data_IF_187228528803
#
_entry.id   IF_187228528803
#
_cell.length_a   1.000
_cell.length_b   1.000
_cell.length_c   1.000
_cell.angle_alpha   90.00
_cell.angle_beta   90.00
_cell.angle_gamma   90.00
#
_symmetry.space_group_name_H-M   'P 1'
#
loop_
_entity.id
_entity.type
_entity.pdbx_description
1 polymer ?
#
# COMPACT_ATOMS: atom_id res chain seq x y z
N UNK A 1 -6.34 -9.99 2.12
CA UNK A 1 -7.72 -10.85 3.01
C UNK A 1 -8.97 -11.43 2.13
N UNK A 2 -9.45 -11.46 0.95
CA UNK A 2 -10.40 -12.44 0.25
C UNK A 2 -9.73 -13.73 -0.12
N UNK A 3 -8.81 -13.93 -0.45
CA UNK A 3 -7.85 -15.15 -0.02
C UNK A 3 -7.87 -16.15 1.48
N UNK A 4 -7.59 -15.37 2.39
CA UNK A 4 -7.85 -15.79 4.09
C UNK A 4 -8.99 -15.95 4.18
N UNK A 5 -10.25 -15.00 4.05
CA UNK A 5 -11.30 -15.61 4.26
C UNK A 5 -12.35 -17.01 3.33
N UNK A 6 -11.31 -17.11 1.78
CA UNK A 6 -11.92 -17.91 0.81
C UNK A 6 -11.33 -19.83 1.95
N UNK A 7 -9.95 -19.36 1.76
CA UNK A 7 -9.55 -20.38 2.65
C UNK A 7 -10.30 -20.75 4.11
N UNK A 8 -10.68 -20.07 5.16
CA UNK A 8 -10.83 -20.38 6.07
C UNK A 8 -12.77 -21.30 6.01
N UNK A 9 -13.35 -20.31 4.96
CA UNK A 9 -14.58 -21.00 4.41
C UNK A 9 -14.53 -22.13 3.92
N UNK A 10 -13.94 -22.32 2.90
CA UNK A 10 -13.93 -23.39 1.93
C UNK A 10 -12.26 -23.96 1.49
N UNK A 11 -12.07 -24.61 2.64
CA UNK A 11 -10.47 -25.18 3.53
C UNK A 11 -10.07 -26.32 2.20
N UNK A 12 -10.96 -26.93 1.92
CA UNK A 12 -11.43 -28.20 1.31
C UNK A 12 -11.26 -27.88 -0.28
N UNK A 13 -11.62 -26.90 -0.49
CA UNK A 13 -11.83 -26.38 -2.52
C UNK A 13 -10.69 -25.60 -2.96
N UNK A 14 -9.28 -25.33 -2.04
CA UNK A 14 -7.79 -24.81 -2.20
C UNK A 14 -7.12 -26.16 -2.71
N UNK A 15 -7.03 -26.07 -3.40
CA UNK A 15 -5.28 -26.77 -3.90
C UNK A 15 -4.24 -26.41 -3.74
N UNK A 16 -4.14 -24.96 -4.33
CA UNK A 16 -3.09 -23.72 -3.88
C UNK A 16 -3.25 -22.71 -3.67
N UNK A 17 -2.73 -21.93 -2.58
CA UNK A 17 -2.85 -20.22 -2.47
C UNK A 17 -2.15 -19.84 -2.43
N UNK A 18 -1.27 -18.93 -2.79
CA UNK A 18 -0.44 -17.74 -2.65
C UNK A 18 -1.22 -16.41 -1.81
N UNK A 19 -1.16 -15.76 -0.77
CA UNK A 19 -1.48 -15.12 -0.80
C UNK A 19 -0.15 -13.67 0.06
N UNK A 20 -0.04 -12.75 -0.93
CA UNK A 20 1.03 -11.62 -1.03
C UNK A 20 0.38 -10.52 -0.30
N UNK A 21 1.17 -9.93 0.37
CA UNK A 21 0.83 -8.58 1.54
C UNK A 21 -0.20 -9.01 2.05
N UNK A 22 -0.25 -9.36 3.30
CA UNK A 22 -1.30 -10.40 3.95
C UNK A 22 -1.98 -9.37 4.92
N UNK A 23 -3.52 -9.10 5.36
CA UNK A 23 -3.60 -8.53 6.02
C UNK A 23 -4.35 -9.09 7.70
N UNK A 24 -3.95 -8.72 8.44
CA UNK A 24 -4.29 -9.20 10.35
C UNK A 24 -5.27 -8.94 10.25
N UNK A 25 -6.46 -9.35 9.99
CA UNK A 25 -8.15 -9.20 10.17
C UNK A 25 -8.32 -9.26 12.08
N UNK A 26 -7.79 -9.10 13.06
CA UNK A 26 -8.07 -9.07 13.91
C UNK A 26 -7.75 -7.67 14.43
N UNK A 27 -6.91 -6.61 14.27
CA UNK A 27 -6.65 -5.23 14.31
C UNK A 27 -7.57 -4.61 14.76
N UNK A 28 -7.76 -4.29 15.95
CA UNK A 28 -8.41 -2.75 16.25
C UNK A 28 -8.37 -1.55 15.80
N UNK A 29 -8.93 -0.37 15.74
CA UNK A 29 -8.38 0.85 15.45
C UNK A 29 -7.21 1.17 15.69
N UNK A 30 -7.11 1.40 16.89
CA UNK A 30 -5.63 1.83 17.53
C UNK A 30 -4.67 0.98 16.76
N UNK A 31 -4.13 -0.29 16.80
CA UNK A 31 -3.33 -0.98 15.93
C UNK A 31 -3.04 -1.14 14.58
N UNK A 32 -4.42 -0.69 13.99
CA UNK A 32 -4.52 -1.29 12.43
C UNK A 32 -3.96 0.43 12.45
N UNK A 33 -4.12 1.56 12.63
CA UNK A 33 -3.51 2.73 12.68
C UNK A 33 -2.20 2.66 12.87
N UNK A 34 -1.94 2.28 13.76
CA UNK A 34 -0.26 2.42 14.68
C UNK A 34 0.52 1.65 13.46
N UNK A 35 0.63 0.75 13.42
CA UNK A 35 1.18 -0.37 12.96
C UNK A 35 1.02 -0.45 11.10
N UNK A 36 0.10 0.17 10.41
CA UNK A 36 0.29 0.70 9.20
C UNK A 36 0.88 2.04 8.85
N UNK A 37 0.82 3.09 9.93
CA UNK A 37 1.71 4.06 10.03
C UNK A 37 3.13 3.76 10.16
N UNK A 38 3.73 2.66 11.31
CA UNK A 38 5.05 2.25 11.47
C UNK A 38 5.07 1.80 9.99
N UNK A 39 4.57 0.90 9.31
CA UNK A 39 5.37 0.25 7.91
C UNK A 39 5.55 1.64 6.69
N UNK A 40 4.49 2.87 7.23
CA UNK A 40 4.73 3.85 6.32
C UNK A 40 6.10 5.02 6.29
N UNK A 41 6.33 4.95 7.79
CA UNK A 41 7.30 5.31 8.17
C UNK A 41 8.74 4.30 8.08
N UNK A 42 8.60 3.31 7.98
CA UNK A 42 9.97 2.15 7.66
C UNK A 42 9.98 2.32 6.35
N UNK A 43 9.13 2.18 5.46
CA UNK A 43 9.16 2.62 4.08
C UNK A 43 9.84 3.78 3.69
N UNK A 44 9.20 5.00 4.11
CA UNK A 44 10.27 5.95 4.03
C UNK A 44 11.66 6.18 4.15
N UNK A 45 12.12 5.80 5.27
CA UNK A 45 13.44 5.69 5.92
C UNK A 45 14.53 4.71 4.88
N UNK A 46 13.76 3.90 4.52
CA UNK A 46 14.48 3.10 3.48
C UNK A 46 14.74 4.25 2.40
N UNK A 47 13.87 5.08 1.81
CA UNK A 47 13.96 5.53 0.69
C UNK A 47 15.30 6.62 0.90
N UNK A 48 15.05 7.38 2.28
CA UNK A 48 16.03 7.99 2.35
C UNK A 48 17.24 7.27 2.73
N UNK A 49 17.16 6.14 2.88
CA UNK A 49 18.54 5.19 3.44
C UNK A 49 19.39 4.69 1.66
N UNK A 50 18.36 4.75 0.71
CA UNK A 50 18.79 4.50 -0.90
C UNK A 50 18.91 6.04 -0.99
N UNK A 51 18.50 7.04 -1.13
CA UNK A 51 19.24 8.13 -1.34
C UNK A 51 21.06 8.30 -1.06
N UNK A 52 20.62 8.45 0.35
CA UNK A 52 22.55 8.53 0.75
C UNK A 52 23.02 7.51 0.46
N UNK A 53 22.66 6.27 -0.06
CA UNK A 53 23.72 5.10 -0.68
C UNK A 53 23.99 5.56 -2.15
N UNK A 54 23.06 5.57 -2.95
CA UNK A 54 23.24 6.01 -4.53
C UNK A 54 23.46 6.81 -4.77
N UNK A 55 24.26 7.20 -5.62
CA UNK A 55 24.57 8.41 -6.45
C UNK A 55 23.77 8.84 -7.37
N UNK A 56 22.82 8.25 -7.63
CA UNK A 56 21.82 8.50 -9.14
C UNK A 56 20.91 9.17 -8.33
N UNK A 57 20.17 9.12 -6.72
CA UNK A 57 19.69 10.23 -6.32
C UNK A 57 19.84 11.61 -6.33
N UNK A 58 19.29 12.03 -6.82
CA UNK A 58 19.57 13.63 -7.01
C UNK A 58 19.46 14.63 -5.83
N UNK A 59 19.20 14.10 -4.88
CA UNK A 59 19.67 14.43 -3.37
C UNK A 59 20.71 14.20 -2.71
N UNK A 60 21.67 13.12 -3.15
CA UNK A 60 22.70 12.26 -2.94
C UNK A 60 24.08 13.32 -2.31
N UNK A 61 23.94 12.98 -0.83
CA UNK A 61 24.80 13.90 -0.40
C UNK A 61 24.20 15.30 0.03
N UNK A 62 23.05 15.89 0.14
CA UNK A 62 22.36 16.34 0.58
C UNK A 62 21.72 16.07 1.53
N UNK A 63 20.43 16.66 3.04
CA UNK A 63 20.17 16.40 3.72
C UNK A 63 18.40 16.22 3.50
N UNK A 64 18.55 15.06 2.43
CA UNK A 64 16.83 14.58 2.52
C UNK A 64 15.43 15.17 3.14
N UNK A 65 15.61 14.78 4.51
CA UNK A 65 14.56 14.74 5.59
C UNK A 65 14.58 16.22 5.83
N UNK A 66 15.76 17.26 5.87
CA UNK A 66 15.61 18.40 6.30
C UNK A 66 14.91 19.00 4.63
N UNK A 67 15.19 18.84 3.79
CA UNK A 67 13.98 19.33 2.73
C UNK A 67 12.67 18.65 2.71
N UNK A 68 12.48 17.55 2.99
CA UNK A 68 11.27 16.84 3.11
C UNK A 68 10.38 17.67 4.17
N UNK A 69 11.21 17.83 5.63
CA UNK A 69 10.37 19.22 6.71
C UNK A 69 10.13 20.41 6.25
N UNK A 70 10.94 20.91 5.72
CA UNK A 70 10.76 22.20 4.44
C UNK A 70 9.97 22.20 4.18
N UNK A 71 9.15 21.47 3.00
CA UNK A 71 7.99 20.94 1.99
C UNK A 71 7.17 21.05 3.02
N UNK A 72 7.16 20.26 4.24
CA UNK A 72 5.88 19.61 4.98
C UNK A 72 5.56 21.41 6.06
N UNK A 73 6.36 21.59 6.10
CA UNK A 73 6.18 23.32 7.05
C UNK A 73 5.49 24.08 6.15
N UNK A 74 6.19 24.02 4.81
CA UNK A 74 5.41 25.40 3.80
C UNK A 74 4.13 24.77 3.45
N UNK A 75 3.70 23.20 3.16
CA UNK A 75 2.93 22.88 2.89
C UNK A 75 1.67 23.10 4.31
N UNK A 76 2.28 23.37 5.57
CA UNK A 76 1.23 23.57 6.78
C UNK A 76 0.84 24.83 6.49
N UNK A 77 1.62 25.73 6.10
CA UNK A 77 1.60 27.85 6.02
C UNK A 77 0.54 27.75 4.82
N UNK A 78 0.44 26.38 4.00
CA UNK A 78 -0.46 26.74 2.43
C UNK A 78 0.78 27.76 1.78
N UNK A 79 1.78 27.67 1.55
CA UNK A 79 3.08 28.60 1.06
C UNK A 79 3.80 27.07 0.53
N UNK A 80 3.47 26.46 -0.47
CA UNK A 80 3.28 24.84 -1.30
C UNK A 80 2.98 24.62 -2.51
N UNK A 81 2.98 25.98 -3.41
CA UNK A 81 2.33 25.75 -4.89
C UNK A 81 1.96 25.31 -5.66
N UNK A 82 1.27 24.81 -6.26
CA UNK A 82 2.01 24.00 -8.03
C UNK A 82 1.38 24.50 -8.96
N UNK A 83 1.55 24.15 -9.88
CA UNK A 83 0.29 24.74 -11.54
C UNK A 83 -0.34 23.73 -11.59
N UNK A 84 -0.97 24.13 -12.74
CA UNK A 84 -1.53 24.93 -12.84
C UNK A 84 -2.31 26.44 -12.43
N UNK A 85 -1.88 26.92 -11.54
CA UNK A 85 -2.01 28.53 -10.68
C UNK A 85 -2.13 28.13 -9.49
N UNK A 86 -2.15 29.30 -8.49
CA UNK A 86 -1.54 28.80 -7.18
C UNK A 86 -2.11 28.16 -6.06
N UNK A 87 -2.76 26.41 -6.56
CA UNK A 87 -3.14 25.47 -5.86
C UNK A 87 -1.89 25.40 -4.79
N UNK A 88 -2.84 25.10 -3.26
CA UNK A 88 -1.86 25.00 -2.20
C UNK A 88 -1.70 23.49 -1.85
N UNK A 89 -0.83 22.99 -1.81
CA UNK A 89 -0.45 21.39 -1.61
C UNK A 89 -0.61 21.89 -0.15
N UNK A 90 -1.30 20.69 0.89
CA UNK A 90 -1.22 20.65 2.21
C UNK A 90 -0.20 19.64 2.21
N UNK A 91 0.03 19.03 3.60
CA UNK A 91 0.84 17.92 4.17
C UNK A 91 1.10 16.82 3.52
N UNK A 92 -0.70 16.35 4.03
CA UNK A 92 -1.36 15.25 3.47
C UNK A 92 -1.55 14.39 2.54
N UNK A 93 -1.79 15.45 0.87
CA UNK A 93 -1.26 15.49 -0.02
C UNK A 93 -0.29 15.06 -0.31
N UNK A 94 0.92 15.92 -0.25
CA UNK A 94 2.22 15.30 -0.22
C UNK A 94 2.51 14.14 0.11
N UNK A 95 2.09 13.81 1.67
CA UNK A 95 2.51 12.64 2.02
C UNK A 95 1.95 11.08 1.37
N UNK A 96 0.76 11.79 0.69
CA UNK A 96 -0.04 10.41 -0.31
C UNK A 96 0.82 10.21 -1.38
N UNK A 97 1.27 11.68 -1.59
CA UNK A 97 2.25 11.08 -3.01
C UNK A 97 3.48 10.05 -2.65
N UNK A 98 3.99 10.73 -1.54
CA UNK A 98 5.10 10.38 -1.21
C UNK A 98 4.75 8.96 -0.76
N UNK A 99 3.65 8.51 0.10
CA UNK A 99 3.54 6.58 0.05
C UNK A 99 3.06 6.08 -1.13
N UNK A 100 2.42 6.69 -1.88
CA UNK A 100 2.33 6.06 -3.26
C UNK A 100 3.49 5.76 -4.12
N UNK A 101 4.41 6.65 -4.28
CA UNK A 101 5.64 6.16 -4.51
C UNK A 101 6.07 5.45 -4.10
N UNK A 102 5.99 4.62 -2.58
CA UNK A 102 6.45 4.12 -1.87
C UNK A 102 6.15 2.47 -2.46
N UNK A 103 4.93 2.89 -2.60
CA UNK A 103 4.24 1.51 -3.01
C UNK A 103 4.82 0.46 -3.98
N UNK A 104 5.33 1.38 -5.23
CA UNK A 104 6.12 0.85 -6.20
C UNK A 104 8.01 0.69 -6.22
N UNK A 105 7.66 0.77 -4.99
CA UNK A 105 9.31 2.03 -4.83
C UNK A 105 9.79 2.83 -6.04
N UNK A 106 9.07 3.55 -6.32
CA UNK A 106 9.54 5.24 -7.26
C UNK A 106 10.48 6.09 -6.62
N UNK A 107 11.70 5.70 -6.10
CA UNK A 107 12.41 6.18 -5.15
C UNK A 107 12.92 7.55 -6.10
N UNK A 108 13.56 6.88 -7.39
CA UNK A 108 13.94 8.08 -8.72
C UNK A 108 13.04 9.32 -8.58
N UNK A 109 11.45 8.46 -8.94
CA UNK A 109 10.75 10.38 -9.23
C UNK A 109 10.18 10.65 -7.90
N UNK A 110 10.75 9.87 -6.64
CA UNK A 110 10.29 10.67 -5.27
C UNK A 110 10.98 11.39 -5.46
N UNK A 111 12.41 11.72 -5.52
CA UNK A 111 13.21 12.45 -5.17
C UNK A 111 13.28 13.36 -6.69
N UNK A 112 13.23 13.31 -8.03
CA UNK A 112 12.58 14.31 -8.78
C UNK A 112 11.90 15.41 -8.12
N UNK A 113 10.71 14.36 -7.78
CA UNK A 113 9.29 15.69 -6.96
C UNK A 113 9.97 16.17 -6.06
N UNK A 114 10.58 15.74 -4.96
CA UNK A 114 11.04 16.71 -3.71
C UNK A 114 11.73 17.68 -4.23
N UNK A 115 13.13 17.54 -5.35
CA UNK A 115 14.29 18.49 -6.34
C UNK A 115 13.05 19.96 -6.57
N UNK A 116 12.05 18.94 -7.33
CA UNK A 116 11.14 20.27 -7.96
C UNK A 116 10.22 21.32 -7.23
N UNK A 117 9.71 20.49 -6.29
CA UNK A 117 8.73 21.26 -5.35
C UNK A 117 9.54 21.97 -4.33
N UNK A 118 10.82 21.45 -4.40
CA UNK A 118 11.97 22.71 -3.51
C UNK A 118 12.29 23.84 -4.20
N UNK A 119 12.24 24.13 -5.38
CA UNK A 119 12.28 25.46 -6.27
C UNK A 119 11.68 26.27 -5.78
N UNK A 120 12.08 27.78 -6.22
CA UNK A 120 11.26 28.71 -5.92
C UNK A 120 9.92 28.78 -6.85
N UNK A 121 8.69 29.37 -6.56
CA UNK A 121 7.69 29.40 -7.35
C UNK A 121 7.92 30.96 -8.63
N UNK A 122 7.58 31.24 -9.66
CA UNK A 122 7.20 30.06 -10.29
C UNK A 122 7.97 29.14 -11.30
N UNK A 123 8.05 27.81 -11.79
CA UNK A 123 8.56 27.29 -12.06
C UNK A 123 7.96 26.03 -13.23
N UNK A 124 7.66 25.89 -14.52
CA UNK A 124 7.52 25.02 -15.78
C UNK A 124 7.11 23.66 -14.67
N UNK A 125 7.82 23.24 -14.22
CA UNK A 125 8.35 21.54 -14.00
C UNK A 125 7.26 21.68 -12.60
N UNK A 126 7.03 22.75 -11.82
CA UNK A 126 5.72 22.29 -10.80
C UNK A 126 4.32 22.04 -11.60
N UNK A 127 3.91 22.30 -12.97
CA UNK A 127 2.99 21.86 -13.49
C UNK A 127 3.05 20.64 -13.17
N UNK A 128 4.14 19.64 -13.31
CA UNK A 128 4.25 18.33 -13.63
C UNK A 128 4.17 17.58 -12.22
N UNK A 129 4.79 18.54 -11.11
CA UNK A 129 4.21 17.65 -10.33
C UNK A 129 3.01 18.01 -9.63
N UNK A 130 2.49 19.15 -9.73
CA UNK A 130 0.72 19.41 -9.70
C UNK A 130 0.26 18.58 -10.56
N UNK A 131 0.42 17.93 -11.76
CA UNK A 131 -0.34 16.64 -12.39
C UNK A 131 0.15 15.13 -11.27
N UNK A 132 1.19 15.05 -11.00
CA UNK A 132 1.40 14.00 -10.44
C UNK A 132 0.88 13.95 -8.97
N UNK A 133 0.93 14.74 -8.21
CA UNK A 133 0.43 14.90 -7.14
C UNK A 133 -1.42 14.86 -6.95
N UNK A 134 -2.02 15.20 -7.70
CA UNK A 134 -3.23 15.10 -8.15
C UNK A 134 -4.08 14.05 -8.91
N UNK A 135 -3.31 12.72 -9.86
CA UNK A 135 -3.20 11.79 -10.33
C UNK A 135 -3.02 11.03 -9.63
N UNK A 136 -2.16 11.07 -8.63
CA UNK A 136 -1.13 10.02 -7.81
C UNK A 136 0.14 9.38 -8.74
N UNK A 137 1.29 9.02 -8.39
CA UNK A 137 2.00 8.51 -9.15
C UNK A 137 1.87 6.92 -9.51
N UNK A 138 0.65 6.32 -9.17
CA UNK A 138 0.01 5.30 -9.59
C UNK A 138 -0.95 4.91 -9.47
N UNK A 139 -2.22 5.49 -9.53
CA UNK A 139 -3.05 5.54 -9.85
C UNK A 139 -3.81 4.98 -11.06
N UNK A 140 -4.49 3.57 -10.88
CA UNK A 140 -5.27 3.26 -12.27
C UNK A 140 -7.02 3.79 -11.86
N UNK A 141 -7.73 3.75 -12.70
CA UNK A 141 -8.90 4.40 -12.85
C UNK A 141 -10.05 2.70 -12.50
N UNK A 142 -10.89 3.32 -11.63
CA UNK A 142 -11.59 2.27 -11.34
C UNK A 142 -13.06 2.14 -12.03
N UNK A 143 -13.12 0.98 -12.35
CA UNK A 143 -14.72 0.71 -13.11
C UNK A 143 -16.28 1.03 -12.55
N UNK A 144 -16.13 1.42 -10.74
CA UNK A 144 -16.94 1.51 -10.02
C UNK A 144 -16.45 2.97 -8.96
N UNK A 145 -17.92 4.12 -8.85
CA UNK A 145 -17.12 5.10 -7.86
C UNK A 145 -16.85 4.35 -6.10
N UNK A 146 -15.82 4.54 -5.95
CA UNK A 146 -15.67 4.65 -4.20
C UNK A 146 -15.57 3.06 -3.98
N UNK A 147 -15.00 1.82 -4.97
CA UNK A 147 -15.23 0.59 -4.38
C UNK A 147 -14.78 0.37 -3.24
N UNK A 148 -13.67 0.63 -3.22
CA UNK A 148 -12.86 0.83 -1.57
C UNK A 148 -13.61 0.85 -0.25
N UNK A 149 -14.01 2.55 -0.58
CA UNK A 149 -15.18 2.30 0.57
C UNK A 149 -16.11 1.80 0.85
N UNK A 150 -16.82 1.08 0.29
CA UNK A 150 -17.81 0.64 0.10
C UNK A 150 -17.76 -1.12 0.89
N UNK A 151 -16.76 -1.62 0.05
CA UNK A 151 -16.11 -2.92 1.02
C UNK A 151 -15.33 -2.85 2.19
N UNK A 152 -14.62 -2.18 1.98
CA UNK A 152 -13.89 -1.56 3.35
C UNK A 152 -14.80 -1.82 4.68
N UNK A 153 -15.57 -0.57 4.69
CA UNK A 153 -17.09 -0.09 5.60
C UNK A 153 -17.65 -1.78 6.15
N UNK A 154 -17.98 -2.60 4.99
CA UNK A 154 -18.77 -3.81 5.53
C UNK A 154 -17.72 -4.93 6.00
N UNK A 155 -15.99 -4.87 5.79
CA UNK A 155 -15.35 -5.99 6.43
C UNK A 155 -14.66 -4.83 7.34
N UNK A 156 -14.90 -4.22 8.22
CA UNK A 156 -13.77 -3.42 8.96
C UNK A 156 -14.93 -2.39 10.50
N UNK A 157 -14.68 -2.72 10.95
CA UNK A 157 -15.75 -1.82 12.52
C UNK A 157 -13.99 -1.31 12.80
N UNK A 158 -14.00 -0.21 12.74
CA UNK A 158 -12.82 1.10 12.84
C UNK A 158 -13.33 2.16 14.07
N UNK A 159 -14.00 2.11 15.08
CA UNK A 159 -15.04 3.17 15.90
C UNK A 159 -13.98 4.43 15.83
N UNK A 160 -14.66 5.59 15.28
CA UNK A 160 -14.18 6.99 15.75
C UNK A 160 -15.32 7.69 16.95
N UNK A 161 -15.13 7.66 17.97
CA UNK A 161 -16.26 8.32 18.35
C UNK A 161 -16.60 9.87 18.62
N UNK A 162 -15.44 10.71 18.18
CA UNK A 162 -15.86 11.95 17.96
C UNK A 162 -14.11 12.58 17.72
N UNK A 163 -14.27 14.03 17.45
CA UNK A 163 -13.05 14.49 16.52
C UNK A 163 -12.17 14.30 17.60
N UNK A 164 -12.59 14.25 18.99
CA UNK A 164 -11.14 14.50 19.99
C UNK A 164 -10.46 13.26 20.23
N UNK A 165 -11.12 12.08 19.62
CA UNK A 165 -10.37 10.78 20.24
C UNK A 165 -9.83 10.43 18.31
N UNK A 166 -10.22 11.13 17.65
CA UNK A 166 -9.35 11.11 16.16
C UNK A 166 -8.13 11.99 16.07
N UNK A 167 -8.16 13.52 16.82
CA UNK A 167 -6.95 13.79 16.80
C UNK A 167 -5.88 13.46 17.88
N UNK A 168 -6.38 13.30 18.58
CA UNK A 168 -5.67 12.03 19.68
C UNK A 168 -4.70 11.34 19.30
N UNK A 169 -5.66 9.85 18.02
CA UNK A 169 -4.69 9.18 17.40
C UNK A 169 -3.98 9.38 16.33
N UNK A 170 -4.45 11.17 15.70
CA UNK A 170 -3.55 11.74 14.77
C UNK A 170 -2.13 12.41 15.29
N UNK A 171 -2.48 12.66 16.33
CA UNK A 171 -1.00 12.74 17.81
C UNK A 171 -0.09 11.46 18.20
N UNK A 172 -1.08 10.61 18.30
CA UNK A 172 0.11 9.37 18.36
C UNK A 172 0.93 8.83 17.29
N UNK A 173 0.10 8.90 16.15
CA UNK A 173 0.67 8.47 14.36
C UNK A 173 1.57 9.07 14.26
N UNK A 174 1.87 10.64 14.24
CA UNK A 174 2.55 11.73 14.16
C UNK A 174 4.24 11.11 15.29
N UNK A 175 4.10 10.75 16.95
CA UNK A 175 5.31 10.40 17.01
C UNK A 175 5.35 8.86 16.78
N UNK A 176 5.06 8.13 15.86
CA UNK A 176 5.08 6.93 15.29
C UNK A 176 6.07 7.23 14.10
N UNK A 177 5.49 7.93 13.45
CA UNK A 177 5.98 8.27 12.20
C UNK A 177 6.33 9.71 11.89
N UNK A 178 7.41 10.17 12.67
CA UNK A 178 7.28 11.80 12.59
C UNK A 178 8.11 12.11 11.23
N UNK A 179 8.15 11.57 10.37
CA UNK A 179 8.35 11.83 8.83
C UNK A 179 7.33 12.08 7.85
N UNK A 180 6.83 10.85 8.42
CA UNK A 180 5.01 10.59 7.40
C UNK A 180 3.87 10.88 7.87
N UNK A 181 3.92 11.64 9.67
CA UNK A 181 3.22 11.76 10.42
C UNK A 181 1.68 11.00 10.45
N UNK A 182 1.42 10.34 9.63
CA UNK A 182 0.33 8.56 9.72
C UNK A 182 0.66 8.24 8.21
N UNK A 183 -0.11 6.90 8.27
CA UNK A 183 -0.47 5.93 7.17
C UNK A 183 -1.50 7.07 5.90
N UNK A 184 -1.49 7.67 4.86
CA UNK A 184 -2.63 8.27 4.57
C UNK A 184 -3.65 6.95 4.03
N UNK A 185 -3.37 5.86 3.58
CA UNK A 185 -4.53 4.99 3.60
C UNK A 185 -4.91 4.13 4.83
N UNK A 186 -4.25 4.25 5.94
CA UNK A 186 -4.97 4.29 7.48
C UNK A 186 -6.05 5.00 7.32
N UNK A 187 -5.27 6.10 7.33
CA UNK A 187 -6.21 7.51 8.02
C UNK A 187 -7.37 7.22 6.92
N UNK A 188 -7.55 7.05 5.89
CA UNK A 188 -8.28 7.23 4.49
C UNK A 188 -9.46 6.23 4.85
N UNK A 189 -9.22 5.16 4.88
CA UNK A 189 -9.28 3.79 5.49
C UNK A 189 -10.48 3.71 6.61
N UNK A 190 -10.25 4.70 7.54
CA UNK A 190 -10.84 5.17 8.80
C UNK A 190 -11.69 6.18 8.96
N UNK A 191 -11.47 6.69 8.40
CA UNK A 191 -12.18 8.29 8.09
C UNK A 191 -13.38 7.82 6.74
N UNK A 192 -13.22 7.43 6.08
CA UNK A 192 -14.59 6.93 4.56
C UNK A 192 -15.22 6.31 5.06
N UNK A 193 -15.32 5.28 6.55
CA UNK A 193 -16.01 4.99 6.75
C UNK A 193 -17.00 5.24 8.34
N UNK A 194 -16.96 6.63 8.83
CA UNK A 194 -17.79 6.95 9.85
C UNK A 194 -19.05 8.13 9.19
N UNK A 195 -19.53 7.21 9.36
CA UNK A 195 -21.17 7.44 9.44
C UNK A 195 -21.82 6.80 8.55
N UNK A 196 -20.72 5.47 7.86
CA UNK A 196 -21.72 4.59 7.31
C UNK A 196 -22.70 3.73 7.18
N UNK A 197 -23.79 3.75 6.89
CA UNK A 197 -25.31 3.54 7.05
C UNK A 197 -25.77 2.24 7.32
N UNK A 198 -24.79 1.73 6.76
CA UNK A 198 -24.96 -0.17 7.41
C UNK A 198 -24.43 -0.41 8.03
N UNK A 199 -24.79 -2.14 8.46
CA UNK A 199 -23.69 -2.90 9.81
C UNK A 199 -22.86 -3.35 9.25
N UNK A 200 -21.57 -3.43 9.73
CA UNK A 200 -20.75 -4.14 9.06
C UNK A 200 -20.74 -5.99 9.16
N UNK A 201 -20.57 -6.23 8.13
CA UNK A 201 -20.95 -7.55 7.53
C UNK A 201 -20.22 -9.12 8.36
N UNK A 202 -18.71 -8.12 7.97
CA UNK A 202 -17.61 -9.01 8.16
C UNK A 202 -16.70 -8.06 9.58
N UNK A 203 -17.52 -8.20 10.96
CA UNK A 203 -16.23 -7.53 11.91
C UNK A 203 -14.79 -8.58 11.79
N UNK A 204 -13.77 -8.00 12.36
CA UNK A 204 -12.63 -7.99 12.46
C UNK A 204 -12.42 -9.65 14.05
N UNK A 205 -11.68 -10.76 13.59
CA UNK A 205 -11.97 -11.90 13.71
C UNK A 205 -10.61 -12.64 13.45
N UNK A 206 -10.03 -13.28 14.25
CA UNK A 206 -8.78 -13.94 13.98
C UNK A 206 -9.21 -14.99 12.86
N UNK A 207 -8.36 -15.43 12.17
CA UNK A 207 -8.21 -16.62 11.11
C UNK A 207 -8.30 -17.68 11.36
N UNK A 208 -9.11 -18.74 11.25
CA UNK A 208 -9.26 -19.45 11.61
C UNK A 208 -9.45 -20.78 10.33
N UNK A 209 -8.75 -21.88 10.00
CA UNK A 209 -8.35 -22.60 8.96
C UNK A 209 -8.13 -24.02 9.80
N UNK A 210 -9.44 -24.57 9.75
CA UNK A 210 -9.75 -25.97 11.04
C UNK A 210 -8.71 -27.18 10.48
N UNK A 211 -8.50 -27.57 8.62
CA UNK A 211 -8.56 -28.19 8.02
C UNK A 211 -8.30 -27.77 6.84
N UNK A 212 -6.96 -28.14 5.96
CA UNK A 212 -6.99 -27.91 4.42
C UNK A 212 -5.95 -26.74 4.29
N UNK A 213 -5.82 -25.96 3.53
CA UNK A 213 -5.22 -26.28 2.42
C UNK A 213 -3.58 -26.03 2.57
N UNK A 214 -2.68 -25.80 1.73
CA UNK A 214 -0.88 -25.56 1.51
C UNK A 214 -1.29 -24.11 1.38
N UNK A 215 -1.29 -23.11 2.20
CA UNK A 215 -0.84 -21.72 1.99
C UNK A 215 0.73 -21.40 1.28
N UNK A 216 0.91 -20.36 0.99
CA UNK A 216 2.25 -19.81 1.09
C UNK A 216 2.16 -18.16 1.12
N UNK A 217 2.45 -17.60 2.62
CA UNK A 217 2.34 -15.85 2.73
C UNK A 217 3.06 -15.60 2.12
N UNK A 218 3.44 -14.59 1.21
CA UNK A 218 4.44 -13.69 0.99
C UNK A 218 4.23 -12.03 1.42
N UNK A 219 5.46 -11.56 1.47
CA UNK A 219 5.64 -10.06 1.88
C UNK A 219 6.87 -9.52 1.98
N UNK A 220 7.07 -8.66 1.40
CA UNK A 220 8.09 -7.24 1.67
C UNK A 220 8.53 -7.09 2.84
N UNK A 221 9.60 -6.83 3.39
CA UNK A 221 9.86 -6.51 4.69
C UNK A 221 9.48 -5.22 4.80
N UNK A 222 9.80 -4.31 3.77
CA UNK A 222 9.37 -3.13 3.76
C UNK A 222 8.35 -2.71 2.77
N UNK A 223 6.96 -3.31 3.16
CA UNK A 223 5.89 -3.13 2.53
C UNK A 223 5.30 -1.82 3.70
N UNK A 224 4.97 -0.73 2.40
CA UNK A 224 4.60 0.40 3.66
C UNK A 224 3.04 0.13 3.68
N UNK A 225 1.91 -0.87 2.99
CA UNK A 225 0.61 -0.45 2.97
C UNK A 225 0.17 -1.82 3.72
N UNK A 226 0.72 -3.04 3.72
CA UNK A 226 0.25 -4.23 4.48
C UNK A 226 2.01 -4.65 5.16
N UNK A 227 1.88 -3.70 6.53
CA UNK A 227 3.52 -4.18 7.28
C UNK A 227 3.67 -5.40 7.48
N UNK A 228 5.10 -6.11 7.49
CA UNK A 228 5.46 -7.39 7.24
C UNK A 228 4.90 -8.22 8.81
N UNK A 229 4.47 -7.22 9.21
CA UNK A 229 4.26 -7.83 10.90
C UNK A 229 2.82 -8.16 10.68
N UNK A 230 2.01 -8.01 9.92
CA UNK A 230 0.57 -8.31 9.78
C UNK A 230 0.88 -9.56 8.97
N UNK A 231 1.71 -9.82 7.96
CA UNK A 231 2.35 -11.36 7.45
C UNK A 231 1.96 -12.45 8.70
N UNK A 232 3.13 -11.78 9.55
CA UNK A 232 3.53 -12.69 10.68
C UNK A 232 2.35 -13.06 11.31
N UNK A 233 1.14 -11.83 11.98
CA UNK A 233 0.30 -12.01 12.49
C UNK A 233 -0.61 -12.89 11.80
N UNK A 234 -0.68 -13.08 11.01
CA UNK A 234 -1.60 -13.94 9.74
C UNK A 234 -0.76 -15.67 9.84
N UNK A 235 0.42 -15.56 9.87
CA UNK A 235 1.04 -17.15 9.54
C UNK A 235 0.89 -17.40 11.11
N UNK A 236 0.95 -16.58 12.10
CA UNK A 236 0.70 -17.26 13.85
C UNK A 236 -0.49 -17.93 14.10
N UNK A 237 -1.50 -17.15 13.22
CA UNK A 237 -2.99 -17.67 13.16
C UNK A 237 -3.16 -19.23 12.54
N UNK A 238 -2.53 -19.43 11.18
CA UNK A 238 -2.46 -20.08 10.45
C UNK A 238 -1.90 -21.54 11.09
N UNK A 239 -0.66 -21.30 11.61
CA UNK A 239 -0.16 -22.33 12.36
C UNK A 239 0.51 -23.10 11.16
N UNK A 240 0.22 -24.57 11.34
CA UNK A 240 0.91 -25.51 10.39
C UNK A 240 0.29 -25.01 8.84
N UNK A 241 -0.60 -24.76 8.82
CA UNK A 241 -1.15 -25.05 7.25
C UNK A 241 -0.38 -23.95 6.42
N UNK A 242 0.44 -22.86 6.48
CA UNK A 242 0.95 -21.63 5.90
C UNK A 242 2.31 -21.94 5.90
N UNK A 243 3.18 -21.87 4.90
CA UNK A 243 5.06 -21.63 4.81
C UNK A 243 4.72 -19.51 4.66
N UNK A 244 6.06 -19.04 4.82
CA UNK A 244 6.39 -17.81 4.55
C UNK A 244 7.66 -18.23 3.78
N UNK A 245 7.00 -16.71 2.72
CA UNK A 245 8.76 -16.43 1.90
C UNK A 245 8.65 -14.99 2.27
N UNK A 246 9.66 -14.55 2.84
CA UNK A 246 10.24 -13.39 3.03
C UNK A 246 10.79 -12.50 2.00
N UNK A 247 10.10 -11.41 1.16
CA UNK A 247 11.27 -10.73 0.54
C UNK A 247 12.18 -9.56 1.36
N UNK A 248 13.36 -9.57 1.17
CA UNK A 248 14.07 -8.55 2.08
C UNK A 248 14.08 -7.32 1.47
N UNK A 249 13.02 -7.35 0.32
CA UNK A 249 13.09 -5.64 -0.15
C UNK A 249 11.86 -4.80 0.07
N UNK A 250 11.57 -4.29 -0.72
CA UNK A 250 10.47 -3.06 -0.59
C UNK A 250 9.66 -2.77 -1.54
N UNK A 251 8.41 -1.81 -0.59
CA UNK A 251 7.00 -2.38 -1.90
C UNK A 251 6.00 -3.14 -1.26
N UNK A 252 4.83 -2.74 -1.97
CA UNK A 252 3.67 -3.91 -1.76
C UNK A 252 3.68 -4.81 -2.76
N UNK A 253 3.93 -5.95 -2.56
CA UNK A 253 3.43 -6.82 -3.14
C UNK A 253 4.73 -7.68 -3.52
N UNK A 254 4.99 -9.06 -4.05
CA UNK A 254 6.52 -9.54 -4.22
C UNK A 254 6.51 -10.56 -5.85
N UNK A 255 5.08 -10.98 -5.80
CA UNK A 255 4.95 -11.59 -7.33
C UNK A 255 5.38 -10.87 -8.27
N UNK A 256 6.82 -11.41 -8.85
CA UNK A 256 7.31 -10.82 -10.09
C UNK A 256 8.15 -9.77 -9.89
N UNK A 257 8.54 -9.60 -8.48
CA UNK A 257 9.79 -8.36 -8.34
C UNK A 257 11.32 -8.93 -8.51
N UNK A 258 11.41 -10.43 -8.44
CA UNK A 258 12.90 -10.32 -8.54
C UNK A 258 12.54 -12.31 -9.47
N UNK A 259 13.29 -13.06 -9.78
CA UNK A 259 13.50 -14.15 -10.25
C UNK A 259 13.61 -15.48 -9.08
N UNK A 260 13.81 -15.45 -8.01
CA UNK A 260 14.01 -15.72 -6.62
C UNK A 260 12.11 -15.73 -6.43
N UNK A 261 11.56 -14.90 -6.05
CA UNK A 261 10.35 -14.30 -5.38
C UNK A 261 9.59 -15.07 -6.36
N UNK A 262 9.41 -14.70 -7.74
CA UNK A 262 8.46 -15.51 -9.03
C UNK A 262 8.75 -17.07 -8.81
N UNK A 263 9.90 -17.39 -9.07
CA UNK A 263 10.46 -18.85 -9.05
C UNK A 263 10.10 -20.01 -8.18
N UNK A 264 9.98 -18.93 -6.73
CA UNK A 264 9.46 -19.99 -5.82
C UNK A 264 8.15 -19.77 -5.01
N UNK A 265 7.31 -18.43 -5.88
CA UNK A 265 5.52 -19.04 -6.24
C UNK A 265 5.48 -19.54 -6.63
N UNK A 266 6.23 -19.69 -7.99
CA UNK A 266 5.42 -20.71 -9.22
C UNK A 266 5.84 -22.23 -8.63
N UNK A 267 6.88 -22.39 -8.36
CA UNK A 267 7.43 -24.11 -7.55
C UNK A 267 6.18 -23.98 -6.66
N UNK A 268 5.68 -23.36 -5.65
CA UNK A 268 4.74 -23.71 -4.68
C UNK A 268 3.14 -23.95 -5.42
N UNK A 269 3.24 -23.06 -6.99
CA UNK A 269 1.69 -23.16 -7.15
C UNK A 269 1.39 -24.03 -8.18
N UNK A 270 2.86 -24.66 -8.67
CA UNK A 270 2.28 -25.86 -9.82
C UNK A 270 2.89 -27.19 -8.96
N UNK A 271 3.32 -27.42 -8.33
CA UNK A 271 3.98 -28.43 -7.59
C UNK A 271 3.82 -28.62 -6.28
N UNK A 272 3.24 -27.71 -5.61
CA UNK A 272 2.97 -27.90 -4.03
C UNK A 272 4.15 -28.26 -3.41
N UNK A 273 5.34 -27.50 -3.59
CA UNK A 273 6.80 -27.58 -2.97
C UNK A 273 6.62 -26.54 -2.21
N UNK A 274 6.31 -26.71 -0.69
CA UNK A 274 6.81 -25.59 0.05
C UNK A 274 7.94 -25.20 0.06
N UNK A 275 8.54 -23.71 0.59
CA UNK A 275 9.66 -22.97 0.99
C UNK A 275 10.10 -23.49 2.49
N UNK A 276 11.59 -23.88 2.28
CA UNK A 276 11.82 -24.17 3.40
C UNK A 276 11.88 -23.08 4.34
N UNK A 277 11.56 -23.64 6.19
CA UNK A 277 11.22 -22.89 6.85
C UNK A 277 12.07 -21.30 6.84
N UNK A 278 11.86 -19.92 7.08
CA UNK A 278 12.80 -18.97 7.28
C UNK A 278 13.38 -18.86 5.56
N UNK A 279 12.88 -19.14 4.88
CA UNK A 279 13.24 -19.30 2.86
C UNK A 279 13.20 -17.39 3.08
N UNK A 280 13.78 -16.86 2.50
CA UNK A 280 14.07 -15.63 2.18
C UNK A 280 14.55 -15.57 0.97
N UNK A 281 14.08 -14.11 -0.02
CA UNK A 281 14.68 -13.67 -0.78
C UNK A 281 15.29 -12.32 -0.83
N UNK A 282 16.42 -11.93 -1.57
CA UNK A 282 17.15 -11.25 -1.19
C UNK A 282 16.22 -9.31 -1.97
N UNK A 283 16.42 -8.06 -1.38
CA UNK A 283 15.73 -7.21 -2.14
C UNK A 283 16.49 -6.38 -3.44
N UNK A 284 15.26 -6.49 -4.36
CA UNK A 284 15.82 -5.77 -5.83
C UNK A 284 16.29 -4.42 -5.39
N UNK A 285 17.27 -3.27 -5.69
CA UNK A 285 16.94 -2.42 -5.96
C UNK A 285 15.78 -1.75 -6.82
N UNK A 286 15.30 -0.84 -6.85
CA UNK A 286 13.80 0.23 -7.66
C UNK A 286 15.51 0.53 -9.01
N UNK A 287 14.99 -0.06 -10.06
CA UNK A 287 15.94 0.42 -11.08
C UNK A 287 15.13 1.84 -11.62
N UNK A 288 15.52 2.45 -11.96
CA UNK A 288 15.09 3.90 -12.82
C UNK A 288 14.11 3.61 -13.55
N UNK A 289 12.48 4.17 -13.83
CA UNK A 289 11.47 3.91 -14.74
C UNK A 289 12.58 3.52 -16.02
N UNK A 290 12.39 2.32 -16.61
CA UNK A 290 12.11 2.30 -17.87
C UNK A 290 11.26 3.81 -18.82
N UNK A 291 12.13 4.39 -19.55
CA UNK A 291 10.98 5.55 -20.50
C UNK A 291 10.12 4.35 -21.14
N UNK A 292 8.49 4.68 -20.83
CA UNK A 292 7.33 3.90 -21.31
C UNK A 292 7.66 3.56 -22.74
N UNK A 293 8.07 2.37 -23.32
CA UNK A 293 7.90 2.25 -24.39
C UNK A 293 6.40 2.38 -24.58
N UNK A 294 6.12 2.69 -25.76
CA UNK A 294 4.70 2.76 -26.00
C UNK A 294 4.08 1.02 -26.07
N UNK A 295 3.67 0.44 -25.07
CA UNK A 295 3.02 -0.84 -25.64
C UNK A 295 1.63 0.02 -26.31
N UNK A 296 1.82 -0.75 -27.94
CA UNK A 296 0.62 -0.56 -28.26
C UNK A 296 -0.59 -0.82 -28.40
N UNK A 297 -1.32 0.22 -28.18
CA UNK A 297 -2.72 0.00 -27.45
C UNK A 297 -3.79 -0.96 -28.07
N UNK A 298 -3.51 -2.46 -28.25
CA UNK A 298 -4.24 -3.48 -28.00
C UNK A 298 -5.48 -3.01 -28.75
N UNK A 299 -6.12 -3.00 -29.93
CA UNK A 299 -7.13 -2.51 -30.47
C UNK A 299 -8.45 -2.61 -29.40
N UNK A 300 -8.94 -1.99 -29.58
CA UNK A 300 -10.33 -2.11 -28.23
C UNK A 300 -11.44 -3.60 -28.85
N UNK A 301 -10.82 -4.04 -28.33
CA UNK A 301 -11.81 -5.65 -28.37
C UNK A 301 -13.01 -5.03 -27.38
N UNK A 302 -14.33 -4.68 -27.99
CA UNK A 302 -15.49 -4.76 -28.05
C UNK A 302 -15.85 -6.14 -27.42
N UNK A 303 -15.85 -6.37 -25.88
CA UNK A 303 -16.67 -7.34 -25.38
C UNK A 303 -18.03 -6.62 -25.24
N UNK A 304 -18.68 -7.55 -25.80
CA UNK A 304 -20.35 -7.37 -25.77
C UNK A 304 -20.83 -7.63 -24.19
N UNK A 305 -21.37 -6.96 -23.62
CA UNK A 305 -22.04 -6.61 -22.33
C UNK A 305 -22.21 -7.88 -21.82
N UNK A 306 -22.21 -8.93 -20.31
CA UNK A 306 -22.68 -9.45 -20.33
C UNK A 306 -24.08 -9.57 -20.13
N UNK A 307 -24.36 -10.93 -20.86
CA UNK A 307 -26.32 -11.25 -20.64
C UNK A 307 -26.29 -11.90 -19.32
N UNK A 308 -27.45 -11.16 -18.50
CA UNK A 308 -27.55 -11.21 -17.62
C UNK A 308 -28.19 -12.48 -16.95
N UNK A 309 -27.66 -13.30 -16.46
CA UNK A 309 -28.11 -14.58 -16.15
C UNK A 309 -29.57 -14.54 -15.58
N UNK A 310 -30.52 -15.40 -16.45
CA UNK A 310 -31.78 -15.37 -16.41
C UNK A 310 -32.47 -15.64 -14.74
N UNK A 311 -31.03 -15.89 -13.85
CA UNK A 311 -32.44 -16.21 -12.58
C UNK A 311 -31.99 -15.65 -11.44
N UNK A 312 -31.67 -14.05 -11.73
CA UNK A 312 -31.86 -13.00 -11.13
C UNK A 312 -33.46 -12.77 -10.80
N UNK A 313 -34.25 -13.10 -11.28
CA UNK A 313 -35.40 -13.25 -10.94
C UNK A 313 -36.47 -14.25 -10.89
N UNK A 314 -36.76 -14.45 -9.14
CA UNK A 314 -38.06 -15.08 -9.01
C UNK A 314 -38.55 -14.59 -7.91
N UNK A 315 -39.93 -14.10 -8.11
CA UNK A 315 -41.09 -13.26 -7.61
C UNK A 315 -41.02 -13.12 -5.95
#
# INVERSE_FOLDING_TARGET
MIGQQYAERFPHRVRAMTLDSNMDHRLGIRRFLATQTDGAQGSFDEFVAWCDRDSSCPLHGDDLRGVWHDLLARADRGELLVEPGPVAVTAFELINAVFSGLYGPHWHQLAELLVTLDQPAPAPTKAVAGHQLATGLAAEADVSAAPFQAIFCQDWDLPVPDHREFARQLRQLDRIAPDMRCSPLAVYATVACLGWPSEVTNPQQPLRVPVGPQLLLTSAVHDPSTPYAWTLGALSQLRRHASLLTYEGWGHGVYGRSDCTTGTIDTFLVSLHRPAQGASCPGVEPAPAATPHRVPTPDAVTVPPPEQPRWWHRD
#
